data_IF_195333796246
#
_entry.id   IF_195333796246
#
_cell.length_a   1.000
_cell.length_b   1.000
_cell.length_c   1.000
_cell.angle_alpha   90.00
_cell.angle_beta   90.00
_cell.angle_gamma   90.00
#
_symmetry.space_group_name_H-M   'P 1'
#
loop_
_entity.id
_entity.type
_entity.pdbx_description
1 polymer ?
#
# COMPACT_ATOMS: atom_id res chain seq x y z
N UNK A 1 13.80 10.05 -28.65
CA UNK A 1 14.14 11.09 -27.68
C UNK A 1 15.59 10.72 -26.62
N UNK A 2 16.58 11.10 -26.45
CA UNK A 2 17.73 10.66 -25.61
C UNK A 2 16.99 10.99 -24.13
N UNK A 3 17.28 9.71 -23.32
CA UNK A 3 16.85 10.29 -21.63
C UNK A 3 17.68 11.28 -21.32
N UNK A 4 18.84 11.49 -21.18
CA UNK A 4 19.43 12.69 -20.52
C UNK A 4 18.92 14.29 -21.21
N UNK A 5 18.63 14.11 -22.48
CA UNK A 5 18.54 15.14 -22.96
C UNK A 5 16.91 15.73 -21.82
N UNK A 6 15.88 14.82 -22.17
CA UNK A 6 14.95 14.89 -21.01
C UNK A 6 14.71 15.03 -19.50
N UNK A 7 16.18 14.71 -19.15
CA UNK A 7 16.09 14.76 -17.77
C UNK A 7 16.94 16.07 -17.49
N UNK A 8 17.55 16.66 -18.28
CA UNK A 8 18.17 17.88 -18.60
C UNK A 8 17.29 19.04 -18.37
N UNK A 9 16.32 18.76 -19.52
CA UNK A 9 15.11 19.80 -19.94
C UNK A 9 14.49 19.65 -18.27
N UNK A 10 13.83 18.50 -17.71
CA UNK A 10 12.84 18.51 -16.89
C UNK A 10 13.85 19.67 -15.24
N UNK A 11 14.73 19.22 -15.24
CA UNK A 11 15.58 19.57 -14.27
C UNK A 11 15.88 21.10 -14.15
N UNK A 12 15.62 21.87 -15.76
CA UNK A 12 15.61 23.26 -16.20
C UNK A 12 14.25 23.88 -15.94
N UNK A 13 13.21 23.08 -16.23
CA UNK A 13 12.01 23.23 -16.09
C UNK A 13 11.69 23.46 -14.56
N UNK A 14 11.54 22.62 -14.32
CA UNK A 14 10.73 22.13 -12.84
C UNK A 14 11.78 22.36 -11.71
N UNK A 15 12.97 22.91 -11.76
CA UNK A 15 13.69 22.75 -10.54
C UNK A 15 14.11 20.72 -10.02
N UNK A 16 13.45 20.12 -10.00
CA UNK A 16 13.20 19.11 -9.78
C UNK A 16 14.30 17.53 -10.04
N UNK A 17 14.45 16.86 -9.33
CA UNK A 17 15.59 15.63 -9.99
C UNK A 17 13.79 14.58 -10.57
N UNK A 18 14.53 14.52 -11.78
CA UNK A 18 13.70 13.76 -12.52
C UNK A 18 13.34 11.93 -12.22
N UNK A 19 14.36 11.82 -11.46
CA UNK A 19 14.10 10.10 -10.50
C UNK A 19 13.17 9.97 -9.33
N UNK A 20 13.07 11.29 -8.67
CA UNK A 20 11.80 10.88 -8.20
C UNK A 20 10.23 10.70 -8.65
N UNK A 21 10.11 11.41 -9.79
CA UNK A 21 8.94 10.42 -10.93
C UNK A 21 9.18 9.78 -11.61
N UNK A 22 10.56 8.90 -11.89
CA UNK A 22 10.66 7.61 -12.29
C UNK A 22 9.98 6.32 -11.30
N UNK A 23 10.60 6.94 -10.17
CA UNK A 23 10.12 6.08 -8.88
C UNK A 23 8.80 6.38 -8.66
N UNK A 24 7.79 6.70 -9.08
CA UNK A 24 6.53 7.34 -8.63
C UNK A 24 5.82 5.81 -9.94
N UNK A 25 6.35 5.61 -10.82
CA UNK A 25 5.82 4.45 -12.14
C UNK A 25 6.41 2.98 -11.04
N UNK A 26 7.34 3.16 -10.05
CA UNK A 26 7.69 1.54 -9.51
C UNK A 26 6.61 1.17 -8.81
N UNK A 27 5.80 1.86 -8.22
CA UNK A 27 4.84 1.24 -7.21
C UNK A 27 3.85 0.49 -7.70
N UNK A 28 4.08 0.48 -8.88
CA UNK A 28 2.85 -0.31 -9.54
C UNK A 28 3.37 -1.20 -9.77
N UNK A 29 5.41 -1.69 -9.75
CA UNK A 29 5.84 -3.01 -10.31
C UNK A 29 6.46 -3.89 -9.74
N UNK A 30 5.83 -3.86 -8.47
CA UNK A 30 6.85 -4.84 -7.40
C UNK A 30 7.41 -5.96 -7.76
N UNK A 31 8.30 -6.86 -7.22
CA UNK A 31 8.77 -8.10 -8.00
C UNK A 31 7.77 -9.22 -8.00
N UNK A 32 7.36 -10.01 -9.15
CA UNK A 32 6.46 -10.84 -9.30
C UNK A 32 5.32 -10.56 -10.28
N UNK A 33 5.02 -9.06 -10.27
CA UNK A 33 3.87 -8.23 -10.73
C UNK A 33 4.44 -8.24 -12.27
N UNK A 34 3.25 -8.70 -13.26
CA UNK A 34 3.81 -9.06 -14.82
C UNK A 34 3.82 -7.40 -15.13
N UNK A 35 4.86 -6.66 -16.09
CA UNK A 35 4.92 -5.41 -16.26
C UNK A 35 4.37 -5.42 -17.59
N UNK A 36 4.24 -6.71 -18.01
CA UNK A 36 3.78 -7.00 -19.60
C UNK A 36 1.82 -6.96 -19.72
N UNK A 37 1.41 -7.43 -18.95
CA UNK A 37 -0.03 -7.02 -19.11
C UNK A 37 -0.90 -6.27 -19.91
N UNK A 38 -1.64 -6.44 -20.77
CA UNK A 38 -2.41 -5.63 -21.86
C UNK A 38 -3.29 -4.79 -20.94
N UNK A 39 -3.56 -5.24 -19.78
CA UNK A 39 -4.49 -4.84 -18.09
C UNK A 39 -3.28 -4.86 -17.42
N UNK A 40 -2.67 -3.39 -17.22
CA UNK A 40 -1.41 -3.14 -15.82
C UNK A 40 -1.89 -3.13 -14.86
N UNK A 41 -1.78 -4.03 -14.32
CA UNK A 41 -1.93 -4.24 -12.32
C UNK A 41 -1.71 -3.10 -12.08
N UNK A 42 -3.00 -2.11 -10.88
CA UNK A 42 -2.03 -1.22 -10.10
C UNK A 42 -1.77 -1.65 -8.90
N UNK A 43 -0.75 -2.67 -8.52
CA UNK A 43 -0.41 -3.10 -7.50
C UNK A 43 -0.15 -2.63 -5.93
N UNK A 44 0.29 -1.19 -6.26
CA UNK A 44 0.06 -0.36 -5.08
C UNK A 44 -1.64 -0.03 -4.13
N UNK A 45 -2.14 0.34 -5.22
CA UNK A 45 -3.74 0.45 -5.01
C UNK A 45 -4.22 -1.13 -4.28
N UNK A 46 -4.11 -2.20 -4.90
CA UNK A 46 -4.36 -3.52 -4.84
C UNK A 46 -4.03 -3.76 -2.80
N UNK A 47 -2.93 -3.59 -2.82
CA UNK A 47 -1.84 -3.62 -1.35
C UNK A 47 -2.61 -2.64 -0.64
N UNK A 48 -2.58 -1.56 -0.89
CA UNK A 48 -2.99 -0.03 -0.13
C UNK A 48 -4.55 -0.31 0.51
N UNK A 49 -5.17 -1.11 -0.86
CA UNK A 49 -6.66 -0.97 0.35
C UNK A 49 -7.14 -2.60 0.55
N UNK A 50 -6.31 -3.55 0.08
CA UNK A 50 -6.45 -4.60 0.75
C UNK A 50 -6.91 -4.93 2.21
N UNK A 51 -8.39 -5.47 2.91
CA UNK A 51 -8.56 -5.23 4.08
C UNK A 51 -7.33 -6.58 4.96
N UNK A 52 -6.85 -6.10 5.86
CA UNK A 52 -6.31 -6.85 6.97
C UNK A 52 -6.69 -8.22 7.71
N UNK A 53 -8.09 -8.87 7.17
CA UNK A 53 -8.37 -9.47 8.14
C UNK A 53 -9.21 -10.60 6.90
N UNK A 54 -9.55 -10.11 5.71
CA UNK A 54 -10.36 -10.67 4.62
C UNK A 54 -9.00 -10.09 3.90
N UNK A 55 -7.86 -10.90 3.59
CA UNK A 55 -7.04 -10.58 2.43
C UNK A 55 -7.60 -11.41 0.92
N UNK A 56 -8.25 -10.82 0.24
CA UNK A 56 -8.82 -11.50 -0.99
C UNK A 56 -7.64 -11.57 -2.17
N UNK A 57 -6.78 -11.11 -2.00
CA UNK A 57 -5.75 -11.73 -2.78
C UNK A 57 -4.64 -12.19 -2.42
N UNK A 58 -4.61 -12.78 -1.27
CA UNK A 58 -3.21 -13.87 -0.77
C UNK A 58 -2.69 -14.85 -1.27
N UNK A 59 -3.90 -15.72 -2.11
CA UNK A 59 -3.70 -16.67 -3.16
C UNK A 59 -3.40 -16.47 -4.63
N UNK A 60 -3.19 -14.95 -5.11
CA UNK A 60 -2.79 -14.63 -6.09
C UNK A 60 -1.43 -14.11 -6.13
N UNK A 61 -0.54 -13.81 -5.04
CA UNK A 61 0.06 -12.90 -4.85
C UNK A 61 1.23 -13.94 -3.85
N UNK A 62 0.50 -15.54 -3.61
CA UNK A 62 1.27 -16.21 -2.94
C UNK A 62 2.54 -17.11 -3.58
N UNK A 63 3.56 -16.72 -2.19
CA UNK A 63 5.05 -16.75 -2.99
C UNK A 63 5.39 -15.51 -3.13
N UNK A 64 4.90 -14.35 -3.47
CA UNK A 64 5.64 -12.46 -3.51
C UNK A 64 5.63 -12.54 -2.32
N UNK A 65 6.22 -11.70 -2.40
CA UNK A 65 7.42 -10.83 -1.07
C UNK A 65 7.44 -9.44 -1.83
N UNK A 66 7.14 -8.32 -1.22
CA UNK A 66 6.72 -6.61 -1.45
C UNK A 66 7.52 -6.06 -0.59
N UNK A 67 7.48 -6.47 1.01
CA UNK A 67 7.95 -5.58 1.74
C UNK A 67 9.23 -4.96 1.92
N UNK A 68 10.28 -5.57 1.30
CA UNK A 68 11.51 -5.22 1.06
C UNK A 68 11.63 -3.73 0.01
N UNK A 69 10.84 -4.46 -0.97
CA UNK A 69 10.56 -3.46 -2.08
C UNK A 69 9.73 -1.94 -1.83
N UNK A 70 8.87 -2.52 -0.83
CA UNK A 70 8.31 -0.87 -0.60
C UNK A 70 8.74 -0.44 0.85
N UNK A 71 9.59 -0.75 1.06
CA UNK A 71 10.92 -0.41 2.12
C UNK A 71 12.30 0.30 1.32
N UNK A 72 12.50 -0.70 0.12
CA UNK A 72 13.38 0.24 -0.75
C UNK A 72 12.82 1.80 -1.21
N UNK A 73 11.52 2.05 -1.76
CA UNK A 73 11.27 3.38 -1.94
C UNK A 73 11.29 4.23 -0.85
N UNK A 74 10.91 3.76 0.03
CA UNK A 74 10.73 4.66 1.26
C UNK A 74 12.11 5.27 1.42
N UNK A 75 13.18 4.44 1.53
CA UNK A 75 13.92 4.84 1.55
C UNK A 75 14.75 6.40 0.85
N UNK A 76 14.24 5.74 -0.50
CA UNK A 76 14.93 6.43 -1.87
C UNK A 76 14.12 7.98 -1.69
N UNK A 77 12.38 8.16 -1.23
CA UNK A 77 11.67 9.46 -0.94
C UNK A 77 12.42 10.12 0.19
N UNK A 78 12.60 9.53 1.46
CA UNK A 78 13.41 10.04 2.25
C UNK A 78 14.19 10.80 1.88
N UNK A 79 15.14 10.74 0.91
CA UNK A 79 16.19 11.67 0.36
C UNK A 79 15.76 12.83 -0.65
N UNK A 80 14.31 12.99 -1.12
CA UNK A 80 14.17 14.35 -1.56
C UNK A 80 13.35 15.16 -0.63
N UNK A 81 13.38 16.36 -1.45
CA UNK A 81 13.13 17.52 -0.82
C UNK A 81 13.02 18.70 -1.62
N UNK A 82 12.25 19.63 -1.78
CA UNK A 82 12.05 21.03 -2.30
C UNK A 82 11.70 21.90 -2.04
N UNK A 83 11.88 23.04 -2.63
CA UNK A 83 11.40 23.96 -2.15
C UNK A 83 10.11 25.01 -2.62
N UNK A 84 9.69 24.18 -3.67
CA UNK A 84 8.31 24.38 -3.89
C UNK A 84 7.15 23.34 -2.84
N UNK A 85 6.18 24.13 -2.36
CA UNK A 85 5.54 23.12 -1.45
C UNK A 85 4.68 21.83 -2.14
N UNK A 86 3.89 22.31 -3.20
CA UNK A 86 3.18 21.53 -4.15
C UNK A 86 4.65 19.99 -4.16
N UNK A 87 5.86 19.91 -4.62
CA UNK A 87 6.76 19.27 -4.94
C UNK A 87 7.10 18.33 -3.70
N UNK A 88 7.65 19.16 -2.58
CA UNK A 88 7.28 18.91 -1.18
C UNK A 88 6.62 17.84 -0.44
N UNK A 89 5.46 18.72 -0.65
CA UNK A 89 4.21 17.90 -0.42
C UNK A 89 4.09 16.43 -1.31
N UNK A 90 4.22 16.57 -2.56
CA UNK A 90 4.39 15.34 -3.00
C UNK A 90 5.35 13.81 -2.63
N UNK A 91 6.66 14.44 -2.36
CA UNK A 91 7.65 13.29 -2.39
C UNK A 91 7.16 13.00 -0.91
N UNK A 92 6.69 13.73 0.14
CA UNK A 92 5.99 13.47 1.62
C UNK A 92 5.05 12.24 1.61
N UNK A 93 4.16 12.51 0.82
CA UNK A 93 2.77 11.80 -0.26
C UNK A 93 3.52 10.15 -0.42
N UNK A 94 4.49 10.18 -1.33
CA UNK A 94 4.96 9.29 -1.98
C UNK A 94 5.87 8.25 -0.62
N UNK A 95 6.99 9.04 0.11
CA UNK A 95 7.26 8.55 1.06
C UNK A 95 6.36 8.03 2.20
N UNK A 96 5.18 8.37 2.75
CA UNK A 96 4.45 8.20 3.43
C UNK A 96 3.54 7.24 3.40
N UNK A 97 3.20 6.73 1.58
CA UNK A 97 2.75 5.56 0.82
C UNK A 97 3.80 4.53 1.17
N UNK A 98 5.05 4.62 0.59
CA UNK A 98 5.48 3.46 0.40
C UNK A 98 5.90 2.74 2.15
N UNK A 99 6.26 3.86 2.85
CA UNK A 99 6.22 3.45 4.48
C UNK A 99 4.61 2.48 5.08
N UNK A 100 3.96 2.91 4.43
CA UNK A 100 2.88 2.19 4.36
C UNK A 100 2.38 0.76 4.03
N UNK A 101 2.97 0.71 2.35
CA UNK A 101 2.91 -0.22 1.72
C UNK A 101 3.46 -1.42 2.38
N UNK A 102 4.96 -1.05 2.66
CA UNK A 102 6.38 -1.87 3.73
C UNK A 102 5.56 -2.35 4.70
N UNK A 103 4.69 -1.87 5.67
CA UNK A 103 4.42 -2.61 6.71
C UNK A 103 2.88 -3.29 6.68
N UNK A 104 2.29 -2.92 5.48
CA UNK A 104 0.81 -3.86 5.27
C UNK A 104 1.12 -5.03 4.41
N UNK A 105 2.52 -5.07 3.37
CA UNK A 105 3.29 -6.06 3.35
C UNK A 105 3.71 -7.16 4.35
N UNK A 106 4.57 -6.51 5.36
CA UNK A 106 4.51 -7.27 6.35
C UNK A 106 3.88 -7.87 6.98
N UNK A 107 2.76 -6.88 7.32
CA UNK A 107 1.44 -7.63 7.90
C UNK A 107 1.07 -8.49 7.02
N UNK A 108 0.55 -8.70 6.05
CA UNK A 108 0.35 -9.90 4.68
C UNK A 108 1.08 -11.08 4.70
N UNK A 109 2.28 -10.43 4.97
CA UNK A 109 2.97 -12.26 4.95
C UNK A 109 3.42 -12.81 6.34
N UNK A 110 3.44 -12.12 7.27
CA UNK A 110 3.50 -12.75 8.44
C UNK A 110 1.95 -12.88 9.02
N UNK A 111 0.96 -12.09 9.24
CA UNK A 111 -0.57 -12.89 9.69
C UNK A 111 -0.96 -13.97 9.99
N UNK A 112 -1.08 -14.32 8.90
CA UNK A 112 -1.59 -15.72 8.14
C UNK A 112 -1.00 -16.91 8.67
N UNK A 113 0.32 -16.54 9.22
CA UNK A 113 1.81 -17.79 9.71
C UNK A 113 1.05 -17.49 11.51
N UNK A 114 0.45 -16.32 11.60
CA UNK A 114 0.57 -16.05 13.04
C UNK A 114 0.53 -17.92 14.12
N UNK A 115 0.99 -17.61 15.24
CA UNK A 115 0.97 -18.58 16.29
C UNK A 115 1.25 -17.71 17.59
N UNK A 116 0.93 -18.28 18.86
CA UNK A 116 0.62 -17.88 20.27
C UNK A 116 2.12 -16.88 20.92
N UNK A 117 3.00 -17.36 20.47
CA UNK A 117 4.70 -16.67 20.69
C UNK A 117 4.58 -15.59 19.53
N UNK A 118 4.01 -15.16 18.60
CA UNK A 118 4.38 -14.05 17.69
C UNK A 118 3.09 -13.52 17.66
N UNK A 119 1.73 -13.09 17.73
CA UNK A 119 0.73 -12.78 18.01
C UNK A 119 0.61 -11.46 18.88
N UNK A 120 1.81 -11.18 19.87
CA UNK A 120 1.49 -10.02 20.44
C UNK A 120 2.81 -9.38 19.39
N UNK A 121 3.56 -9.23 18.95
CA UNK A 121 4.18 -8.35 17.88
C UNK A 121 3.38 -8.24 16.61
N UNK A 122 2.85 -9.00 16.24
CA UNK A 122 1.68 -9.02 15.49
C UNK A 122 0.52 -7.72 15.47
N UNK A 123 0.12 -7.80 16.93
CA UNK A 123 -0.79 -6.58 17.37
C UNK A 123 -0.06 -5.60 17.57
N UNK A 124 1.00 -5.43 17.40
CA UNK A 124 1.60 -4.40 17.40
C UNK A 124 1.95 -3.88 16.14
N UNK A 125 2.24 -4.57 15.01
CA UNK A 125 2.40 -4.35 13.85
C UNK A 125 1.21 -3.96 13.00
N UNK A 126 0.10 -4.20 13.29
CA UNK A 126 -1.04 -4.03 13.22
C UNK A 126 -1.61 -2.70 13.42
N UNK A 127 -1.26 -2.07 15.02
CA UNK A 127 -1.58 -0.89 15.33
C UNK A 127 -0.43 -0.04 14.82
N UNK A 128 0.72 -0.55 14.12
CA UNK A 128 1.73 0.92 13.43
C UNK A 128 1.11 1.07 12.11
N UNK A 129 0.18 -0.17 11.60
CA UNK A 129 -0.26 0.10 10.29
C UNK A 129 -1.38 0.87 10.17
N UNK A 130 -1.77 0.58 11.44
CA UNK A 130 -3.09 1.96 11.25
C UNK A 130 -3.17 3.36 11.88
N UNK A 131 -1.69 3.11 12.78
CA UNK A 131 -0.85 4.50 12.80
C UNK A 131 -0.36 5.16 11.43
N UNK A 132 0.23 4.28 10.78
CA UNK A 132 1.02 4.87 9.11
C UNK A 132 0.15 5.29 8.12
N UNK A 133 -1.25 4.49 8.19
CA UNK A 133 -2.33 4.88 7.54
C UNK A 133 -3.28 6.20 7.96
N UNK A 134 -2.94 6.79 8.92
CA UNK A 134 -2.95 8.02 9.20
C UNK A 134 -2.44 9.20 8.94
N UNK A 135 -0.98 8.63 8.68
CA UNK A 135 0.43 9.69 8.42
C UNK A 135 -0.36 9.73 6.96
N UNK A 136 0.25 8.49 6.04
CA UNK A 136 -0.44 8.38 4.94
C UNK A 136 -1.62 9.38 4.59
N UNK A 137 -2.62 9.40 5.13
CA UNK A 137 -3.71 9.87 4.97
C UNK A 137 -3.44 11.47 5.20
N UNK A 138 -2.74 12.33 5.97
CA UNK A 138 -2.55 13.68 6.24
C UNK A 138 -1.50 13.84 4.97
N UNK A 139 -0.63 13.28 4.48
CA UNK A 139 0.01 13.44 3.36
C UNK A 139 -0.39 13.84 2.31
N UNK A 140 -1.46 12.87 1.89
CA UNK A 140 -2.31 13.20 1.11
C UNK A 140 -3.21 14.70 1.00
N UNK A 141 -3.84 14.67 1.89
CA UNK A 141 -4.20 15.87 2.70
C UNK A 141 -3.52 17.09 2.45
N UNK A 142 -2.28 17.23 2.73
CA UNK A 142 -1.47 18.45 2.47
C UNK A 142 -1.12 17.92 1.09
N UNK A 143 -0.79 17.60 0.27
CA UNK A 143 -0.77 17.61 -1.29
C UNK A 143 -2.03 17.56 -1.96
N UNK A 144 -3.40 17.40 -1.77
CA UNK A 144 -4.60 17.70 -2.18
C UNK A 144 -5.18 19.01 -2.17
N UNK A 145 -4.17 19.51 -1.08
CA UNK A 145 -4.67 21.28 -0.63
C UNK A 145 -3.73 21.93 -1.63
N UNK A 146 -2.64 21.54 -2.21
CA UNK A 146 -2.08 21.91 -2.85
C UNK A 146 -2.19 22.19 -4.01
N UNK A 147 -2.57 21.64 -4.65
CA UNK A 147 -3.17 20.47 -5.97
C UNK A 147 -4.33 20.60 -6.66
N UNK A 148 -5.05 20.77 -5.55
CA UNK A 148 -6.65 20.62 -5.93
C UNK A 148 -7.78 21.17 -5.50
N UNK A 149 -8.94 21.22 -6.07
CA UNK A 149 -10.35 22.20 -4.68
C UNK A 149 -10.48 21.39 -3.82
N UNK A 150 -11.23 21.51 -2.91
CA UNK A 150 -11.69 20.55 -1.47
C UNK A 150 -12.20 19.35 -1.92
N UNK A 151 -13.01 19.76 -2.96
CA UNK A 151 -13.95 18.47 -3.40
C UNK A 151 -12.95 17.90 -3.51
N UNK A 152 -13.61 15.81 -3.11
CA UNK A 152 -13.53 15.10 -3.68
C UNK A 152 -11.97 13.94 -2.70
N UNK A 153 -11.91 14.87 -1.83
CA UNK A 153 -10.66 14.02 -0.75
C UNK A 153 -11.57 13.88 0.57
N UNK A 154 -12.76 13.86 0.67
CA UNK A 154 -13.47 13.13 1.49
C UNK A 154 -13.72 11.51 0.71
N UNK A 155 -13.37 11.26 -0.13
CA UNK A 155 -13.78 9.82 -0.80
C UNK A 155 -12.29 8.75 -0.07
N UNK A 156 -11.06 9.80 -0.09
CA UNK A 156 -9.87 9.34 0.34
C UNK A 156 -9.99 9.39 1.88
N UNK A 157 -10.41 10.68 2.50
CA UNK A 157 -9.94 10.40 4.05
C UNK A 157 -11.24 9.29 4.81
N UNK A 158 -12.56 8.80 3.96
CA UNK A 158 -13.37 7.82 4.34
C UNK A 158 -12.68 6.59 4.18
N UNK A 159 -11.92 6.53 3.05
CA UNK A 159 -11.22 5.02 2.57
C UNK A 159 -10.19 4.46 3.56
N UNK A 160 -9.45 5.77 4.04
CA UNK A 160 -8.04 5.69 4.75
C UNK A 160 -8.44 5.71 6.46
N UNK A 161 -9.67 6.50 6.67
CA UNK A 161 -9.63 6.40 8.05
C UNK A 161 -10.16 4.93 8.47
N UNK A 162 -11.20 4.33 7.67
CA UNK A 162 -11.95 3.33 7.56
C UNK A 162 -10.65 1.82 7.47
N UNK A 163 -9.58 2.14 6.56
CA UNK A 163 -8.51 0.84 6.82
C UNK A 163 -7.91 1.33 7.88
N UNK A 164 -7.21 2.40 8.31
CA UNK A 164 -7.08 2.51 9.70
C UNK A 164 -7.82 2.07 10.96
N UNK A 165 -8.79 1.60 10.87
CA UNK A 165 -10.02 1.40 11.72
C UNK A 165 -10.10 -0.01 11.32
N UNK A 166 -9.81 -1.05 10.33
CA UNK A 166 -9.96 -2.16 10.29
C UNK A 166 -8.38 -2.84 10.79
N UNK A 167 -6.90 -2.23 10.61
CA UNK A 167 -6.05 -2.26 11.73
C UNK A 167 -6.26 -2.43 13.03
N UNK A 168 -6.92 -1.37 13.73
CA UNK A 168 -6.80 -1.37 15.02
C UNK A 168 -7.64 -2.30 15.16
N UNK A 169 -8.95 -3.39 14.63
CA UNK A 169 -9.82 -4.44 14.89
C UNK A 169 -9.11 -5.55 14.29
N UNK A 170 -7.67 -5.21 13.34
CA UNK A 170 -7.02 -6.55 13.45
C UNK A 170 -5.65 -6.66 15.08
N UNK A 171 -5.35 -5.51 15.12
CA UNK A 171 -4.88 -5.80 16.70
C UNK A 171 -5.45 -6.13 17.80
N UNK A 172 -6.20 -5.84 18.05
CA UNK A 172 -7.55 -6.25 18.94
C UNK A 172 -7.46 -7.79 18.42
N UNK A 173 -7.94 -8.07 17.40
CA UNK A 173 -8.18 -9.79 17.64
C UNK A 173 -6.86 -10.51 17.32
N UNK A 174 -5.61 -10.26 17.33
CA UNK A 174 -4.73 -10.59 17.19
C UNK A 174 -4.09 -10.66 18.68
N UNK A 175 -4.68 -9.63 19.71
CA UNK A 175 -4.33 -9.82 21.45
C UNK A 175 -5.36 -10.81 21.15
N UNK A 176 -6.56 -10.87 21.15
CA UNK A 176 -7.15 -12.18 21.34
C UNK A 176 -7.13 -13.34 21.03
N UNK A 177 -6.40 -13.70 20.41
CA UNK A 177 -5.74 -14.57 19.91
C UNK A 177 -4.63 -15.32 20.54
N UNK A 178 -4.09 -14.46 20.87
CA UNK A 178 -2.78 -14.47 21.79
C UNK A 178 -3.18 -15.29 23.21
N UNK A 179 -4.51 -14.30 23.65
CA UNK A 179 -4.91 -15.19 25.12
C UNK A 179 -5.88 -16.37 24.95
N UNK A 180 -5.83 -16.69 23.93
CA UNK A 180 -6.26 -18.34 23.44
C UNK A 180 -7.68 -18.38 22.69
N UNK A 181 -8.23 -17.29 21.89
CA UNK A 181 -9.53 -17.46 21.47
C UNK A 181 -8.91 -17.46 19.55
N UNK A 182 -9.07 -19.02 19.67
CA UNK A 182 -8.49 -18.96 18.24
C UNK A 182 -9.66 -19.02 17.47
N UNK A 183 -10.69 -18.98 17.82
CA UNK A 183 -11.57 -17.97 16.85
C UNK A 183 -11.81 -16.46 15.88
N UNK A 184 -10.87 -15.48 17.35
CA UNK A 184 -10.81 -14.37 16.62
C UNK A 184 -10.03 -14.29 14.75
N UNK A 185 -9.82 -15.37 14.88
CA UNK A 185 -8.83 -14.91 13.42
C UNK A 185 -9.77 -16.10 12.02
N UNK A 186 -10.04 -16.57 12.31
CA UNK A 186 -10.69 -17.91 11.67
C UNK A 186 -10.54 -17.16 10.07
N UNK A 187 -11.48 -16.21 10.27
CA UNK A 187 -11.31 -15.57 8.02
C UNK A 187 -9.89 -15.09 8.30
N UNK A 188 -9.12 -14.72 8.54
CA UNK A 188 -7.69 -14.85 8.47
C UNK A 188 -7.10 -16.01 7.70
N UNK A 189 -6.97 -17.18 9.03
CA UNK A 189 -6.79 -18.31 8.77
C UNK A 189 -7.16 -19.01 7.68
N UNK A 190 -8.46 -19.02 6.92
CA UNK A 190 -9.63 -19.60 6.15
C UNK A 190 -8.47 -19.97 4.75
N UNK A 191 -8.59 -20.91 3.91
CA UNK A 191 -7.56 -21.18 2.72
C UNK A 191 -8.45 -20.09 1.65
N UNK A 192 -7.69 -19.50 0.67
CA UNK A 192 -8.56 -18.22 -0.30
C UNK A 192 -8.04 -18.53 -1.71
N UNK A 193 -9.04 -18.64 -2.72
CA UNK A 193 -9.34 -18.79 -3.60
C UNK A 193 -8.22 -18.39 -4.36
N UNK A 194 -7.91 -18.34 -5.58
CA UNK A 194 -7.31 -17.33 -6.27
C UNK A 194 -8.72 -16.39 -7.21
N UNK A 195 -8.32 -14.79 -7.02
CA UNK A 195 -9.39 -14.12 -7.83
C UNK A 195 -8.72 -13.26 -8.97
N UNK A 196 -7.45 -12.68 -8.94
CA UNK A 196 -6.70 -11.82 -9.82
C UNK A 196 -6.12 -12.61 -10.63
N UNK A 197 -5.86 -13.94 -11.16
CA UNK A 197 -4.63 -14.46 -11.31
C UNK A 197 -5.08 -14.57 -13.24
N UNK A 198 -4.36 -14.83 -14.20
CA UNK A 198 -4.53 -15.34 -15.19
C UNK A 198 -4.59 -16.99 -15.19
N UNK A 199 -4.65 -17.69 -16.22
CA UNK A 199 -4.13 -19.28 -16.70
C UNK A 199 -2.51 -19.13 -16.11
N UNK A 200 -1.73 -18.37 -16.98
CA UNK A 200 -0.55 -18.21 -16.47
C UNK A 200 -0.06 -18.03 -14.50
N UNK A 201 -0.76 -17.91 -13.78
CA UNK A 201 -0.79 -17.64 -12.76
C UNK A 201 -0.30 -16.05 -11.80
N UNK A 202 -0.67 -15.35 -13.63
CA UNK A 202 0.34 -13.67 -13.08
C UNK A 202 -1.03 -13.19 -12.28
N UNK A 203 -0.06 -12.50 -11.36
CA UNK A 203 -1.33 -11.26 -10.89
C UNK A 203 -1.62 -10.18 -11.95
N UNK A 204 -2.52 -10.30 -12.25
CA UNK A 204 -3.50 -9.55 -13.29
C UNK A 204 -4.92 -8.97 -13.44
N UNK A 205 -5.52 -8.34 -13.95
CA UNK A 205 -7.23 -8.18 -13.85
C UNK A 205 -7.67 -6.73 -12.40
N UNK A 206 -7.19 -5.53 -13.70
CA UNK A 206 -7.47 -4.67 -12.45
C UNK A 206 -8.78 -3.85 -12.51
N UNK A 207 -9.71 -4.23 -13.15
CA UNK A 207 -10.66 -3.62 -13.11
C UNK A 207 -11.95 -3.92 -12.03
N UNK A 208 -11.56 -4.85 -11.49
CA UNK A 208 -12.92 -5.62 -10.13
C UNK A 208 -12.20 -4.97 -8.89
N UNK A 209 -10.67 -4.27 -8.94
CA UNK A 209 -10.30 -3.97 -7.64
C UNK A 209 -11.40 -3.04 -6.44
N UNK A 210 -12.29 -2.32 -7.24
CA UNK A 210 -13.27 -1.61 -6.61
C UNK A 210 -13.70 -2.35 -6.52
N UNK A 211 -14.47 -3.72 -6.32
CA UNK A 211 -15.35 -4.52 -5.91
C UNK A 211 -14.99 -5.35 -4.89
N UNK A 212 -13.56 -5.86 -5.29
CA UNK A 212 -12.95 -6.71 -4.28
C UNK A 212 -12.19 -6.47 -2.69
N UNK A 213 -12.21 -4.73 -2.76
CA UNK A 213 -11.83 -4.22 -0.99
C UNK A 213 -12.86 -3.90 -0.73
N UNK A 214 -13.05 -4.25 0.17
CA UNK A 214 -13.89 -4.38 1.44
C UNK A 214 -14.20 -2.72 1.72
N UNK A 215 -12.79 -2.08 2.43
CA UNK A 215 -13.30 -0.51 2.59
C UNK A 215 -13.33 0.55 1.10
N UNK A 216 -13.57 -0.08 0.67
CA UNK A 216 -14.31 0.49 -1.08
C UNK A 216 -15.66 1.01 -0.87
N UNK A 217 -16.28 0.06 -0.83
CA UNK A 217 -17.58 -0.09 -0.67
C UNK A 217 -18.67 1.11 0.31
N UNK A 218 -18.46 2.32 0.34
CA UNK A 218 -19.91 2.75 1.52
C UNK A 218 -20.06 3.57 1.25
#
# INVERSE_FOLDING_TARGET
TRPDVVDERFRACTGEDPAAFAYMGDFNTPPGVAAKSEDPVNAAKFLLYEDPLVPLFAADTAGMSFSGFYADLARKYENFSSDSPEFEALYRFYEQLALLLELKCRWREQAPRAKDGTASALAQLAGACARQTLRCKRAWEALWDCTNNPFGFEVIDLRLSGLAGRFDTAARRMERFAAGDASALETLFSPKLRYLTDSAGHFSGCYSWAECISACRI
#
